data_IF_447129081701
#
_entry.id   IF_447129081701
#
_cell.length_a   1.000
_cell.length_b   1.000
_cell.length_c   1.000
_cell.angle_alpha   90.00
_cell.angle_beta   90.00
_cell.angle_gamma   90.00
#
_symmetry.space_group_name_H-M   'P 1'
#
loop_
_entity.id
_entity.type
_entity.pdbx_description
1 polymer ?
#
# COMPACT_ATOMS: atom_id res chain seq x y z
N UNK A 1 10.40 -7.68 5.27
CA UNK A 1 9.93 -6.24 4.66
C UNK A 1 10.34 -5.14 4.98
N UNK A 2 11.11 -4.38 4.51
CA UNK A 2 11.91 -3.09 4.61
C UNK A 2 11.03 -2.02 5.21
N UNK A 3 11.51 -1.24 6.01
CA UNK A 3 11.10 0.27 6.73
C UNK A 3 10.10 1.28 6.07
N UNK A 4 10.52 0.80 4.95
CA UNK A 4 9.78 2.24 4.01
C UNK A 4 8.42 1.99 3.85
N UNK A 5 7.79 0.78 3.99
CA UNK A 5 5.95 0.10 3.80
C UNK A 5 5.65 0.62 4.94
N UNK A 6 5.68 0.62 6.02
CA UNK A 6 5.15 1.29 7.07
C UNK A 6 4.96 2.39 7.37
N UNK A 7 6.61 3.33 6.99
CA UNK A 7 6.10 4.44 7.00
C UNK A 7 4.75 5.03 5.81
N UNK A 8 4.58 4.46 5.11
CA UNK A 8 3.31 5.29 3.82
C UNK A 8 1.74 4.87 4.24
N UNK A 9 1.70 3.96 5.25
CA UNK A 9 0.20 3.84 6.27
C UNK A 9 0.57 4.76 7.25
N UNK A 10 1.56 5.23 7.87
CA UNK A 10 1.89 6.01 8.60
C UNK A 10 1.74 7.80 8.65
N UNK A 11 1.82 8.33 7.07
CA UNK A 11 1.35 9.58 6.29
C UNK A 11 -0.11 9.98 6.39
N UNK A 12 -1.18 9.57 7.07
CA UNK A 12 -2.18 9.61 7.61
C UNK A 12 -3.20 8.39 6.24
N UNK A 13 -2.87 7.46 6.13
CA UNK A 13 -3.89 6.81 5.11
C UNK A 13 -4.13 5.19 6.32
N UNK A 14 -5.49 4.68 5.93
CA UNK A 14 -5.86 3.88 7.28
C UNK A 14 -5.31 2.77 5.80
N UNK A 15 -5.35 2.16 7.04
CA UNK A 15 -5.03 0.48 5.99
C UNK A 15 -6.04 -0.34 5.20
N UNK A 16 -7.12 0.08 5.61
CA UNK A 16 -8.20 -0.33 4.83
C UNK A 16 -8.43 0.41 3.54
N UNK A 17 -8.30 1.79 3.64
CA UNK A 17 -8.13 3.09 2.11
C UNK A 17 -7.09 2.53 1.58
N UNK A 18 -5.78 2.01 2.28
CA UNK A 18 -4.73 1.71 1.31
C UNK A 18 -5.02 0.32 0.41
N UNK A 19 -5.76 -0.75 1.13
CA UNK A 19 -5.87 -1.86 0.85
C UNK A 19 -7.54 -1.83 -0.80
N UNK A 20 -7.97 -0.83 -0.41
CA UNK A 20 -9.17 -0.53 -1.56
C UNK A 20 -8.05 -0.01 -2.68
N UNK A 21 -6.91 0.63 -2.61
CA UNK A 21 -6.29 1.40 -3.62
C UNK A 21 -5.54 0.03 -4.51
N UNK A 22 -5.26 -0.96 -3.50
CA UNK A 22 -4.55 -2.04 -4.01
C UNK A 22 -5.57 -3.59 -4.74
N UNK A 23 -6.73 -2.78 -4.80
CA UNK A 23 -7.82 -3.54 -4.31
C UNK A 23 -7.94 -4.96 -4.51
N UNK A 24 -7.33 -5.18 -3.12
CA UNK A 24 -7.60 -6.00 -1.91
C UNK A 24 -7.76 -5.76 -1.02
N UNK A 25 -8.34 -6.96 -0.25
CA UNK A 25 -8.40 -7.40 1.04
C UNK A 25 -7.75 -6.86 2.38
N UNK A 26 -8.07 -5.76 2.93
CA UNK A 26 -7.71 -5.82 4.34
C UNK A 26 -6.44 -6.70 4.53
N UNK A 27 -6.91 -8.16 4.90
CA UNK A 27 -6.59 -9.46 5.87
C UNK A 27 -5.27 -9.93 4.19
N UNK A 28 -5.28 -9.69 3.28
CA UNK A 28 -4.43 -9.75 1.75
C UNK A 28 -3.07 -9.14 2.46
N UNK A 29 -3.41 -7.53 3.02
CA UNK A 29 -2.27 -6.47 3.03
C UNK A 29 -1.93 -6.84 4.23
N UNK A 30 -2.45 -7.53 5.49
CA UNK A 30 -1.91 -8.25 6.26
C UNK A 30 -1.05 -9.17 6.38
N UNK A 31 -1.19 -10.15 5.39
CA UNK A 31 -0.55 -11.14 5.15
C UNK A 31 0.66 -10.56 4.08
N UNK A 32 0.49 -9.53 3.23
CA UNK A 32 1.65 -9.44 2.70
C UNK A 32 2.82 -8.53 3.65
N UNK A 33 1.96 -7.35 4.67
CA UNK A 33 2.91 -6.97 5.92
C UNK A 33 3.82 -7.68 7.08
N UNK A 34 2.73 -9.02 6.94
CA UNK A 34 3.78 -10.04 8.19
C UNK A 34 4.37 -11.02 7.03
N UNK A 35 4.67 -11.08 5.91
CA UNK A 35 5.63 -11.46 4.75
C UNK A 35 5.15 -12.82 4.74
N UNK A 36 3.59 -13.21 5.37
CA UNK A 36 3.00 -14.46 4.83
C UNK A 36 2.52 -15.21 3.29
N UNK A 37 2.17 -13.68 2.43
CA UNK A 37 2.16 -13.56 1.12
C UNK A 37 3.30 -12.75 0.38
N UNK A 38 3.02 -12.69 -1.26
CA UNK A 38 3.70 -11.17 -1.75
C UNK A 38 2.49 -10.30 -2.78
N UNK A 39 3.00 -9.27 -3.15
CA UNK A 39 2.22 -8.71 -3.73
C UNK A 39 1.93 -8.97 -5.12
N UNK A 40 0.92 -9.21 -6.04
CA UNK A 40 0.22 -9.34 -7.10
C UNK A 40 0.96 -8.38 -7.67
N UNK A 41 1.47 -7.96 -9.09
CA UNK A 41 2.16 -7.40 -9.77
C UNK A 41 1.72 -6.01 -10.20
N UNK A 42 0.51 -6.05 -9.89
CA UNK A 42 -0.21 -4.88 -10.38
C UNK A 42 -0.48 -3.72 -8.54
N UNK A 43 -0.27 -4.42 -7.73
CA UNK A 43 -0.04 -4.03 -6.19
C UNK A 43 1.45 -3.35 -6.30
N UNK A 44 2.17 -4.32 -6.27
CA UNK A 44 3.82 -3.85 -6.81
C UNK A 44 4.21 -2.96 -7.18
N UNK A 45 3.65 -2.81 -8.29
CA UNK A 45 3.42 -1.35 -9.14
C UNK A 45 3.59 -0.08 -7.82
N UNK A 46 1.84 -0.17 -8.04
CA UNK A 46 1.43 1.29 -7.09
C UNK A 46 2.17 1.02 -5.86
N UNK A 47 2.85 0.29 -5.24
CA UNK A 47 3.57 0.44 -3.56
C UNK A 47 4.99 0.97 -4.23
N UNK A 48 5.60 0.36 -5.70
CA UNK A 48 6.71 1.24 -6.09
C UNK A 48 6.25 2.78 -6.64
N UNK A 49 5.25 2.93 -7.59
CA UNK A 49 4.57 4.64 -7.65
C UNK A 49 5.05 5.37 -6.28
N UNK A 50 3.81 4.66 -5.71
CA UNK A 50 4.03 5.19 -3.75
C UNK A 50 5.59 5.91 -3.48
N UNK A 51 6.37 4.86 -3.73
CA UNK A 51 7.56 5.22 -2.96
C UNK A 51 8.47 6.09 -3.39
N UNK A 52 8.37 5.80 -4.92
CA UNK A 52 8.76 7.57 -5.89
C UNK A 52 8.04 8.35 -5.57
N UNK A 53 7.04 8.60 -5.57
CA UNK A 53 6.28 9.73 -5.75
C UNK A 53 5.38 9.88 -4.45
N UNK A 54 5.48 10.18 -3.23
CA UNK A 54 4.50 10.33 -2.05
C UNK A 54 3.25 11.00 -1.96
N UNK A 55 3.38 11.43 -3.51
CA UNK A 55 1.63 12.40 -2.80
C UNK A 55 1.02 11.99 -4.19
N UNK A 56 1.73 10.61 -4.40
CA UNK A 56 0.70 9.40 -5.17
C UNK A 56 -0.46 9.07 -4.08
N UNK A 57 -0.41 8.93 -3.20
CA UNK A 57 -0.89 8.59 -2.48
C UNK A 57 -2.54 9.62 -2.14
N UNK A 58 -2.13 11.14 -2.03
CA UNK A 58 -3.41 12.17 -1.45
C UNK A 58 -3.99 11.88 -3.34
N UNK A 59 -3.06 12.08 -4.22
CA UNK A 59 -3.63 12.36 -5.29
C UNK A 59 -4.73 11.24 -5.75
N UNK A 60 -4.31 10.04 -5.68
CA UNK A 60 -5.07 8.55 -5.11
C UNK A 60 -6.75 8.79 -4.57
N UNK A 61 -6.50 9.27 -3.15
CA UNK A 61 -7.28 9.33 -2.06
C UNK A 61 -8.33 10.83 -2.79
N UNK A 62 -7.87 11.77 -4.10
CA UNK A 62 -9.07 12.14 -4.17
C UNK A 62 -9.65 12.09 -5.66
N UNK A 63 -9.64 10.50 -5.62
CA UNK A 63 -10.43 10.15 -7.03
C UNK A 63 -11.37 8.59 -6.75
#
# INVERSE_FOLDING_TARGET
MGTSQRKQIDRGLSRAVFARYLRTNPRTLENWEQGRAKPNAQAALIMRLVEKFPDTVQRLATV
#
